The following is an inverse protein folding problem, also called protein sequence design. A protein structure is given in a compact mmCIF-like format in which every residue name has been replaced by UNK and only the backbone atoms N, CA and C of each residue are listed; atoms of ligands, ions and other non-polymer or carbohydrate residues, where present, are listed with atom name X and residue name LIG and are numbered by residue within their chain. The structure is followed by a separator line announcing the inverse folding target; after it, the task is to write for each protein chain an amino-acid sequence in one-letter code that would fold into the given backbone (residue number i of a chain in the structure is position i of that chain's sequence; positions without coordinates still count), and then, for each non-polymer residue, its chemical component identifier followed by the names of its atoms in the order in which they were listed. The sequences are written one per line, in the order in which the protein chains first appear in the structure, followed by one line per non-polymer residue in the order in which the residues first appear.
data_IF_218599524402
#
_entry.id   IF_218599524402
#
_cell.length_a   1.000
_cell.length_b   1.000
_cell.length_c   1.000
_cell.angle_alpha   90.00
_cell.angle_beta   90.00
_cell.angle_gamma   90.00
#
_symmetry.space_group_name_H-M   'P 1'
#
loop_
_entity.id
_entity.type
_entity.pdbx_description
1 polymer ?
#
# COMPACT_ATOMS: atom_id res chain seq x y z
N UNK A 1 -4.27 0.73 -9.10
CA UNK A 1 -5.16 -0.01 -8.28
C UNK A 1 -4.93 -1.53 -8.98
N UNK A 2 -4.05 -1.97 -8.59
CA UNK A 2 -3.75 -3.47 -9.63
C UNK A 2 -4.35 -4.97 -8.57
N UNK A 3 -4.38 -4.61 -7.54
CA UNK A 3 -4.46 -5.35 -6.12
C UNK A 3 -5.92 -5.28 -5.40
N UNK A 4 -6.64 -6.18 -5.08
CA UNK A 4 -7.94 -6.18 -4.75
C UNK A 4 -8.27 -5.94 -3.36
N UNK A 5 -7.42 -5.07 -2.75
CA UNK A 5 -7.88 -4.59 -1.14
C UNK A 5 -7.72 -2.70 -1.57
N UNK A 6 -8.19 -2.14 -0.29
CA UNK A 6 -8.60 -0.47 -0.41
C UNK A 6 -8.39 0.20 -1.71
N UNK A 7 -9.62 -0.01 -2.44
CA UNK A 7 -9.75 0.66 -3.58
C UNK A 7 -10.53 2.04 -3.03
N UNK A 8 -9.95 3.91 -3.74
CA UNK A 8 -11.13 4.69 -3.15
C UNK A 8 -12.02 4.50 -3.95
N UNK A 9 -12.89 5.21 -3.71
CA UNK A 9 -13.91 5.25 -4.39
C UNK A 9 -14.19 5.82 -5.70
N UNK A 10 -13.20 7.03 -5.54
CA UNK A 10 -12.96 7.51 -7.44
C UNK A 10 -11.64 7.62 -6.96
N UNK A 11 -11.27 7.24 -8.19
CA UNK A 11 -9.33 6.87 -9.19
C UNK A 11 -9.30 8.44 -9.20
N UNK A 12 -8.55 9.07 -8.77
CA UNK A 12 -7.96 10.31 -9.56
C UNK A 12 -6.59 10.44 -10.01
N UNK A 13 -6.25 10.38 -11.22
CA UNK A 13 -5.00 10.38 -11.64
C UNK A 13 -4.24 12.10 -11.50
N UNK A 14 -3.07 12.43 -10.70
CA UNK A 14 -2.67 13.57 -10.87
C UNK A 14 -1.86 13.87 -12.03
N UNK A 15 -1.81 14.92 -12.61
CA UNK A 15 -1.08 15.59 -13.97
C UNK A 15 0.02 15.95 -13.76
N UNK A 16 1.13 14.87 -14.55
CA UNK A 16 2.68 14.96 -14.49
C UNK A 16 2.95 15.88 -15.25
N UNK A 17 4.10 15.95 -15.69
CA UNK A 17 4.99 16.69 -16.64
C UNK A 17 5.50 15.70 -17.28
N UNK A 18 5.39 16.42 -19.05
CA UNK A 18 5.59 15.13 -20.42
C UNK A 18 6.98 14.64 -19.85
N UNK A 19 8.00 14.50 -19.22
CA UNK A 19 8.99 13.90 -18.85
C UNK A 19 8.76 12.85 -17.76
N UNK A 20 7.72 12.80 -17.16
CA UNK A 20 7.58 12.05 -16.02
C UNK A 20 6.32 10.73 -16.77
N UNK A 21 5.64 11.44 -17.19
CA UNK A 21 4.40 10.80 -18.20
C UNK A 21 5.26 9.74 -19.49
N UNK A 22 6.17 10.05 -19.78
CA UNK A 22 7.32 9.29 -20.49
C UNK A 22 8.38 8.36 -19.34
N UNK A 23 8.56 8.60 -18.26
CA UNK A 23 9.26 7.82 -17.53
C UNK A 23 8.27 6.58 -16.73
N UNK A 24 7.23 7.18 -17.08
CA UNK A 24 5.55 6.27 -17.09
C UNK A 24 5.64 6.35 -15.50
N UNK A 25 5.59 7.73 -14.88
CA UNK A 25 4.77 8.06 -13.59
C UNK A 25 3.32 8.06 -13.67
N UNK A 26 3.18 7.11 -13.11
CA UNK A 26 1.47 7.02 -12.89
C UNK A 26 1.26 7.05 -11.22
N UNK A 27 1.03 8.59 -10.72
CA UNK A 27 0.51 9.30 -9.62
C UNK A 27 -0.77 9.08 -9.76
N UNK A 28 -1.70 8.26 -8.47
CA UNK A 28 -2.69 7.93 -8.32
C UNK A 28 -3.31 8.74 -6.91
N UNK A 29 -4.39 9.02 -6.40
CA UNK A 29 -4.72 9.56 -5.01
C UNK A 29 -5.17 7.77 -4.07
N UNK A 30 -4.65 7.86 -2.75
CA UNK A 30 -4.68 7.11 -1.89
C UNK A 30 -6.11 7.37 -0.96
N UNK A 31 -6.46 6.46 -0.18
CA UNK A 31 -7.39 6.15 1.14
C UNK A 31 -6.95 7.16 2.15
N UNK A 32 -5.54 7.32 2.06
CA UNK A 32 -4.84 7.82 3.29
C UNK A 32 -5.25 9.16 3.42
N UNK A 33 -5.64 9.17 4.90
CA UNK A 33 -5.77 11.00 4.98
C UNK A 33 -4.78 10.99 5.89
N UNK A 34 -3.77 11.93 5.42
CA UNK A 34 -2.87 12.77 6.43
C UNK A 34 -3.24 14.02 6.73
N UNK A 35 -2.90 14.67 8.41
CA UNK A 35 -2.86 15.81 8.51
C UNK A 35 -1.69 16.16 9.24
N UNK A 36 -1.27 17.62 8.69
CA UNK A 36 -0.10 17.84 9.56
C UNK A 36 -0.20 17.95 10.88
N UNK A 37 0.49 18.16 12.29
CA UNK A 37 0.40 18.47 13.40
C UNK A 37 -0.40 16.93 13.93
N UNK A 38 -0.44 16.00 13.33
CA UNK A 38 -1.69 15.05 14.06
C UNK A 38 -1.00 13.46 13.86
N UNK A 39 -0.90 12.95 15.28
CA UNK A 39 -0.08 12.12 15.52
C UNK A 39 -1.31 10.65 14.85
N UNK A 40 -1.11 9.74 14.21
CA UNK A 40 -2.00 8.60 14.19
C UNK A 40 -1.16 7.24 14.01
N UNK A 41 -1.39 6.39 15.17
CA UNK A 41 -0.88 5.31 14.45
C UNK A 41 -1.82 3.56 14.62
N UNK A 42 -1.51 2.77 13.77
CA UNK A 42 -2.60 1.80 13.04
C UNK A 42 -4.05 1.93 12.91
N UNK A 43 -3.85 3.47 11.99
CA UNK A 43 -5.58 3.34 11.58
C UNK A 43 -6.06 2.30 10.36
N UNK A 44 -7.08 1.63 10.18
CA UNK A 44 -7.82 0.93 9.82
C UNK A 44 -8.32 1.83 8.68
N UNK A 45 -7.82 1.84 7.50
CA UNK A 45 -8.29 2.65 6.72
C UNK A 45 -9.90 1.95 5.98
N UNK A 46 -9.87 0.84 5.38
CA UNK A 46 -10.57 -0.05 4.42
C UNK A 46 -11.51 -1.00 5.13
N UNK A 47 -11.15 -1.73 5.63
CA UNK A 47 -12.18 -2.97 6.77
C UNK A 47 -12.74 -1.57 7.58
N UNK A 48 -14.50 -1.87 7.14
CA UNK A 48 -15.58 -1.62 7.59
C UNK A 48 -16.05 -2.95 8.32
N UNK A 49 -16.24 -3.00 10.00
CA UNK A 49 -17.12 -4.25 10.84
C UNK A 49 -17.91 -5.05 9.84
N UNK A 50 -18.34 -4.23 9.31
CA UNK A 50 -19.77 -5.31 7.97
C UNK A 50 -19.56 -5.62 6.76
N UNK A 51 -17.99 -5.35 6.29
CA UNK A 51 -17.76 -5.83 5.18
C UNK A 51 -16.29 -6.04 5.17
N UNK A 52 -16.01 -7.18 5.32
CA UNK A 52 -14.44 -8.23 5.60
C UNK A 52 -14.27 -8.14 3.90
N UNK A 53 -12.86 -7.96 3.75
CA UNK A 53 -12.35 -7.63 2.32
C UNK A 53 -12.35 -9.49 2.12
N UNK A 54 -13.55 -10.05 1.08
CA UNK A 54 -13.16 -11.49 0.62
C UNK A 54 -12.38 -11.72 -0.33
N UNK A 55 -11.40 -12.62 -0.48
CA UNK A 55 -10.67 -13.25 -1.77
C UNK A 55 -11.00 -13.93 -2.07
N UNK A 56 -11.49 -14.22 -3.35
CA UNK A 56 -12.09 -15.20 -3.90
C UNK A 56 -10.25 -16.07 -4.44
N UNK A 57 -10.85 -17.31 -4.63
CA UNK A 57 -9.35 -18.14 -5.25
C UNK A 57 -8.61 -17.53 -6.18
N UNK A 58 -8.96 -16.80 -6.85
CA UNK A 58 -8.39 -15.83 -8.40
C UNK A 58 -7.65 -14.92 -7.88
N UNK A 59 -8.46 -13.66 -6.86
CA UNK A 59 -7.83 -12.75 -6.15
C UNK A 59 -6.66 -13.55 -5.43
N UNK A 60 -6.61 -14.66 -4.81
CA UNK A 60 -5.68 -14.73 -3.72
C UNK A 60 -4.68 -15.35 -4.69
N UNK A 61 -4.59 -15.56 -5.25
CA UNK A 61 -3.10 -16.11 -6.96
C UNK A 61 -3.46 -14.97 -6.93
N UNK A 62 -3.43 -13.96 -7.79
CA UNK A 62 -3.11 -12.55 -7.78
C UNK A 62 -2.28 -12.09 -6.76
N UNK A 63 -2.47 -11.87 -5.53
CA UNK A 63 -1.76 -11.34 -4.39
C UNK A 63 -0.56 -11.96 -4.33
N UNK A 64 -0.54 -13.44 -4.33
CA UNK A 64 0.59 -14.07 -3.97
C UNK A 64 1.39 -13.57 -5.46
N UNK A 65 1.50 -13.81 -6.15
CA UNK A 65 2.04 -13.15 -7.58
C UNK A 65 2.91 -11.77 -7.53
N UNK A 66 1.69 -10.75 -7.00
CA UNK A 66 2.10 -9.51 -6.57
C UNK A 66 3.70 -10.00 -5.42
N UNK A 67 3.30 -10.67 -4.37
CA UNK A 67 4.45 -10.61 -3.13
C UNK A 67 5.57 -11.04 -4.20
N UNK A 68 5.68 -11.99 -4.62
CA UNK A 68 6.66 -12.66 -5.70
C UNK A 68 7.48 -11.91 -6.44
N UNK A 69 6.85 -11.02 -6.93
CA UNK A 69 7.07 -10.26 -8.04
C UNK A 69 7.75 -9.05 -6.88
N UNK A 70 8.03 -9.00 -5.84
CA UNK A 70 8.40 -8.17 -4.96
C UNK A 70 7.50 -6.59 -4.96
N UNK A 71 5.97 -6.35 -5.15
CA UNK A 71 5.45 -5.10 -5.38
C UNK A 71 5.15 -4.37 -4.03
N UNK A 72 5.77 -2.78 -4.51
CA UNK A 72 5.86 -1.94 -3.67
C UNK A 72 4.89 -0.91 -4.36
N UNK A 73 4.45 0.06 -3.00
CA UNK A 73 4.12 1.27 -3.27
C UNK A 73 4.59 2.70 -2.81
N UNK A 74 4.80 3.13 -3.28
CA UNK A 74 5.75 4.71 -3.06
C UNK A 74 4.51 5.81 -2.65
N UNK A 75 4.68 6.36 -2.13
CA UNK A 75 3.85 7.13 -1.34
C UNK A 75 4.60 8.60 -1.73
N UNK A 76 3.57 9.68 -1.97
CA UNK A 76 4.13 11.38 -1.77
C UNK A 76 3.40 12.19 -1.52
N UNK A 77 3.87 12.75 -0.79
CA UNK A 77 3.50 13.83 0.09
C UNK A 77 3.84 15.18 -0.34
N UNK A 78 3.13 16.17 -0.59
CA UNK A 78 3.51 17.94 -0.76
C UNK A 78 4.37 17.61 -1.82
N UNK A 79 4.64 16.35 -2.93
CA UNK A 79 5.35 16.61 -4.01
C UNK A 79 7.08 15.70 -3.88
N UNK A 80 6.96 15.70 -2.58
CA UNK A 80 8.29 14.94 -1.50
C UNK A 80 7.87 13.13 -1.74
N UNK A 81 8.71 12.06 -1.66
CA UNK A 81 8.77 10.88 -1.17
C UNK A 81 8.35 10.70 0.04
N UNK A 82 7.96 9.81 0.70
CA UNK A 82 7.07 9.69 2.18
C UNK A 82 8.16 8.39 2.26
N UNK A 83 8.50 8.75 3.52
CA UNK A 83 9.52 8.01 4.18
C UNK A 83 9.15 6.43 4.62
N UNK A 84 8.80 5.62 4.72
CA UNK A 84 8.81 3.75 5.01
C UNK A 84 9.57 3.59 5.67
N UNK A 85 9.54 3.52 7.11
CA UNK A 85 10.34 2.48 7.87
C UNK A 85 9.74 0.74 7.53
N UNK A 86 11.34 0.02 7.26
CA UNK A 86 10.69 -1.40 6.69
C UNK A 86 11.13 -1.35 8.28
N UNK A 87 10.40 -2.67 9.15
CA UNK A 87 10.98 -3.24 10.05
C UNK A 87 10.55 -4.97 10.07
N UNK A 88 12.18 -5.25 9.61
CA UNK A 88 12.33 -6.74 9.33
C UNK A 88 12.19 -7.49 10.49
N UNK A 89 10.87 -8.22 10.61
CA UNK A 89 10.75 -9.05 12.02
C UNK A 89 12.24 -10.14 11.71
N UNK A 90 13.19 -9.73 12.65
CA UNK A 90 13.93 -10.97 12.45
C UNK A 90 13.62 -12.19 13.18
N UNK A 91 13.53 -13.25 12.30
CA UNK A 91 13.16 -14.79 11.76
C UNK A 91 12.64 -15.14 13.23
N UNK A 92 11.35 -15.42 13.26
CA UNK A 92 10.80 -16.06 14.85
C UNK A 92 11.12 -17.58 14.59
N UNK A 93 12.34 -18.02 13.70
CA UNK A 93 13.32 -19.38 13.71
C UNK A 93 13.92 -19.37 14.84
N UNK A 94 14.57 -18.37 15.41
CA UNK A 94 15.56 -18.64 16.43
C UNK A 94 14.72 -17.80 17.70
N UNK A 95 13.85 -17.91 18.12
CA UNK A 95 12.79 -18.44 19.38
C UNK A 95 12.67 -19.65 19.81
N UNK A 96 12.26 -20.90 18.76
CA UNK A 96 11.92 -22.33 18.79
C UNK A 96 13.22 -22.93 19.13
N UNK A 97 14.18 -22.09 18.59
CA UNK A 97 15.24 -22.93 19.28
C UNK A 97 16.33 -22.65 20.66
N UNK A 98 15.31 -22.09 21.42
CA UNK A 98 16.06 -21.77 22.70
C UNK A 98 15.02 -22.09 23.68
N UNK A 99 14.24 -23.24 23.51
CA UNK A 99 13.04 -23.64 24.14
C UNK A 99 13.32 -25.35 23.99
#
# INVERSE_FOLDING_TARGET
YSLPFCRPLKIKYKAENLGEVLRGDRIVNTPFQVSMNVDKKCEVLCVTPNKPVVLTKEKSQLVVERIQEEYYVHLIADNLPVATRLEFYSNREEEEKNK
#
